data_IF_927498473968
#
_entry.id   IF_927498473968
#
_cell.length_a   1.000
_cell.length_b   1.000
_cell.length_c   1.000
_cell.angle_alpha   90.00
_cell.angle_beta   90.00
_cell.angle_gamma   90.00
#
_symmetry.space_group_name_H-M   'P 1'
#
loop_
_entity.id
_entity.type
_entity.pdbx_description
1 polymer ?
#
# COMPACT_ATOMS: atom_id res chain seq x y z
N UNK A 1 3.86 10.42 7.32
CA UNK A 1 4.66 9.55 8.80
C UNK A 1 4.88 8.15 7.28
N UNK A 2 6.00 8.06 7.56
CA UNK A 2 6.20 7.18 6.49
C UNK A 2 6.57 5.62 6.96
N UNK A 3 5.61 4.46 6.73
CA UNK A 3 6.21 3.38 7.19
C UNK A 3 6.44 2.09 5.75
N UNK A 4 7.23 1.39 6.50
CA UNK A 4 7.21 0.06 5.82
C UNK A 4 7.40 -1.14 6.64
N UNK A 5 6.57 -2.16 6.16
CA UNK A 5 6.68 -3.57 6.14
C UNK A 5 8.11 -3.82 5.50
N UNK A 6 9.13 -5.22 6.37
CA UNK A 6 10.69 -5.81 5.64
C UNK A 6 10.62 -7.00 6.30
N UNK A 7 10.85 -7.54 4.99
CA UNK A 7 11.11 -9.34 5.15
C UNK A 7 13.02 -9.00 5.62
N UNK A 8 13.32 -8.91 7.30
CA UNK A 8 14.10 -9.23 8.14
C UNK A 8 13.82 -9.84 9.37
N UNK A 9 14.73 -10.89 9.23
CA UNK A 9 14.22 -11.87 10.68
C UNK A 9 15.28 -11.34 11.97
N UNK A 10 16.35 -10.35 11.60
CA UNK A 10 16.99 -9.23 12.21
C UNK A 10 16.57 -7.77 12.89
N UNK A 11 14.92 -7.80 12.02
CA UNK A 11 14.73 -6.46 12.00
C UNK A 11 14.63 -6.16 13.45
N UNK A 12 15.04 -4.91 13.64
CA UNK A 12 15.39 -3.72 15.16
C UNK A 12 14.68 -2.68 15.07
N UNK A 13 14.34 -2.18 15.97
CA UNK A 13 14.01 -0.27 16.10
C UNK A 13 15.03 0.70 15.95
N UNK A 14 16.08 0.23 15.30
CA UNK A 14 17.48 1.22 15.34
C UNK A 14 17.94 0.70 14.15
N UNK A 15 17.45 -0.37 13.25
CA UNK A 15 18.11 -0.35 12.33
C UNK A 15 17.73 0.04 10.76
N UNK A 16 18.31 0.69 10.15
CA UNK A 16 18.34 0.93 8.79
C UNK A 16 18.00 0.42 7.77
N UNK A 17 16.89 0.63 7.29
CA UNK A 17 16.12 -0.36 6.15
C UNK A 17 16.30 0.23 5.03
N UNK A 18 16.77 -0.11 3.70
CA UNK A 18 16.92 0.46 2.47
C UNK A 18 15.39 -0.08 1.79
N UNK A 19 15.18 1.08 0.31
CA UNK A 19 14.52 0.69 -0.45
C UNK A 19 14.28 -1.30 -1.14
N UNK A 20 15.34 -1.82 -0.93
CA UNK A 20 15.88 -2.99 -1.66
C UNK A 20 14.99 -3.91 -0.48
N UNK A 21 14.76 -3.43 0.97
CA UNK A 21 14.37 -3.77 1.43
C UNK A 21 12.72 -3.80 2.27
N UNK A 22 12.23 -3.09 1.46
CA UNK A 22 10.34 -2.46 1.69
C UNK A 22 9.89 -3.60 0.94
N UNK A 23 8.91 -4.22 1.87
CA UNK A 23 8.03 -4.93 1.32
C UNK A 23 6.66 -3.97 0.77
N UNK A 24 6.06 -3.57 1.88
CA UNK A 24 4.29 -3.24 1.82
C UNK A 24 5.07 -1.44 2.30
N UNK A 25 4.84 -0.78 1.82
CA UNK A 25 4.82 0.55 1.60
C UNK A 25 3.69 1.19 2.47
N UNK A 26 3.36 2.21 3.48
CA UNK A 26 2.46 2.96 4.05
C UNK A 26 2.74 4.40 4.16
N UNK A 27 2.34 5.31 3.79
CA UNK A 27 1.96 6.64 4.56
C UNK A 27 0.89 7.09 5.59
N UNK A 28 1.30 7.20 6.69
CA UNK A 28 0.44 7.70 7.95
C UNK A 28 0.15 8.84 7.85
N UNK A 29 -1.05 9.55 8.44
CA UNK A 29 -1.58 10.95 8.43
C UNK A 29 -2.79 10.83 9.32
N UNK A 30 -2.90 12.26 10.23
CA UNK A 30 -3.29 11.98 11.56
C UNK A 30 -4.18 12.55 11.16
N UNK A 31 -4.48 13.48 10.33
CA UNK A 31 -6.48 14.09 9.64
C UNK A 31 -6.67 13.37 8.56
N UNK A 32 -8.05 12.70 8.77
CA UNK A 32 -8.76 11.97 7.75
C UNK A 32 -8.86 13.14 6.78
N UNK A 33 -8.73 13.67 6.42
CA UNK A 33 -9.02 14.71 5.19
C UNK A 33 -7.89 14.71 4.27
N UNK A 34 -7.08 14.24 5.07
CA UNK A 34 -5.68 13.78 3.98
C UNK A 34 -5.70 12.33 2.91
N UNK A 35 -6.77 11.65 2.97
CA UNK A 35 -6.73 10.46 2.53
C UNK A 35 -7.81 10.99 0.89
N UNK A 36 -8.08 11.98 0.88
CA UNK A 36 -8.79 13.01 -0.49
C UNK A 36 -7.41 13.80 -1.01
N UNK A 37 -6.67 14.12 0.24
CA UNK A 37 -5.66 15.29 -0.50
C UNK A 37 -4.49 14.62 -1.25
N UNK A 38 -4.16 15.02 -2.45
CA UNK A 38 -2.82 14.64 -2.88
C UNK A 38 -1.51 14.17 -2.51
N UNK A 39 -1.13 15.22 -1.44
CA UNK A 39 -0.14 14.55 -1.05
C UNK A 39 0.08 13.39 -0.10
N UNK A 40 -1.00 12.56 0.30
CA UNK A 40 -0.78 11.46 0.48
C UNK A 40 -0.31 10.42 -0.09
N UNK A 41 -1.17 10.65 -1.65
CA UNK A 41 -1.34 9.84 -3.03
C UNK A 41 -0.17 9.90 -3.36
N UNK A 42 0.75 11.16 -3.62
CA UNK A 42 1.58 11.63 -4.36
C UNK A 42 3.16 11.18 -3.49
N UNK A 43 2.63 11.20 -1.77
CA UNK A 43 4.22 10.76 -1.45
C UNK A 43 4.29 9.27 -1.48
N UNK A 44 3.24 8.57 -1.35
CA UNK A 44 3.11 6.73 -1.85
C UNK A 44 3.08 6.33 -3.38
N UNK A 45 3.31 7.31 -4.20
CA UNK A 45 3.69 7.55 -5.55
C UNK A 45 5.37 7.55 -5.79
N UNK A 46 5.71 8.24 -4.65
CA UNK A 46 6.98 8.45 -5.10
C UNK A 46 8.07 7.34 -4.29
N UNK A 47 7.73 6.14 -3.24
CA UNK A 47 7.82 5.17 -2.40
C UNK A 47 8.14 4.26 -3.79
N UNK A 48 6.57 4.68 -4.35
CA UNK A 48 6.57 3.35 -5.55
C UNK A 48 8.22 3.26 -6.74
N UNK A 49 8.33 4.71 -7.00
CA UNK A 49 9.24 4.90 -7.70
C UNK A 49 10.76 4.14 -6.98
N UNK A 50 10.98 4.35 -5.83
CA UNK A 50 12.01 4.21 -5.19
C UNK A 50 11.79 2.26 -5.18
N UNK A 51 11.05 2.02 -4.64
CA UNK A 51 10.74 0.72 -4.78
C UNK A 51 11.15 0.04 -6.02
N UNK A 52 10.84 0.74 -6.99
CA UNK A 52 10.83 -0.34 -8.14
C UNK A 52 12.06 -0.15 -8.48
N UNK A 53 12.97 1.28 -8.58
CA UNK A 53 14.13 1.57 -8.75
C UNK A 53 15.10 0.56 -7.74
N UNK A 54 14.29 -0.27 -6.69
CA UNK A 54 15.35 -0.94 -6.10
C UNK A 54 15.43 -2.19 -5.83
N UNK A 55 14.20 -2.62 -6.39
CA UNK A 55 13.55 -3.99 -6.75
C UNK A 55 13.45 -4.06 -8.03
N UNK A 56 14.48 -4.14 -9.39
CA UNK A 56 14.07 -4.25 -10.48
C UNK A 56 13.38 -5.24 -11.43
N UNK A 57 13.24 -6.80 -10.41
CA UNK A 57 12.34 -8.01 -10.86
C UNK A 57 11.07 -7.48 -10.18
N UNK A 58 10.37 -6.97 -9.26
CA UNK A 58 8.83 -6.53 -8.93
C UNK A 58 8.07 -6.22 -9.31
N UNK A 59 7.28 -7.07 -10.09
CA UNK A 59 6.66 -6.41 -11.41
C UNK A 59 5.04 -5.42 -10.49
N UNK A 60 4.95 -6.33 -9.48
CA UNK A 60 4.30 -4.87 -8.27
C UNK A 60 3.95 -5.32 -7.22
N UNK A 61 3.45 -4.17 -5.94
CA UNK A 61 3.39 -4.17 -5.04
C UNK A 61 2.43 -3.71 -4.73
N UNK A 62 1.89 -3.91 -3.14
CA UNK A 62 0.67 -3.89 -2.59
C UNK A 62 1.52 -2.49 -1.60
N UNK A 63 0.61 -1.79 -1.36
CA UNK A 63 0.68 -0.36 -0.37
C UNK A 63 -0.41 0.18 0.55
N UNK A 64 -0.38 1.24 1.15
CA UNK A 64 -1.59 1.74 2.21
C UNK A 64 -1.19 2.93 2.40
N UNK A 65 -2.52 4.01 2.41
CA UNK A 65 -2.70 5.20 3.29
C UNK A 65 -3.56 4.90 4.49
N UNK A 66 -3.13 5.58 5.62
CA UNK A 66 -3.76 5.60 6.65
C UNK A 66 -3.77 6.89 7.13
N UNK A 67 -5.19 7.45 7.10
CA UNK A 67 -5.46 9.54 7.39
C UNK A 67 -6.60 9.04 7.92
N UNK A 68 -5.88 9.12 9.37
CA UNK A 68 -6.48 9.00 10.91
C UNK A 68 -7.17 6.97 10.97
N UNK A 69 -8.39 7.44 10.65
CA UNK A 69 -9.17 5.91 10.83
C UNK A 69 -9.57 5.22 9.36
N UNK A 70 -9.14 6.35 8.42
CA UNK A 70 -9.26 5.87 6.95
C UNK A 70 -8.20 5.25 6.32
N UNK A 71 -8.41 3.90 5.78
CA UNK A 71 -7.39 2.98 4.99
C UNK A 71 -7.39 3.07 4.09
N UNK A 72 -6.81 3.14 2.77
CA UNK A 72 -6.97 2.68 1.53
C UNK A 72 -6.18 1.82 1.43
N UNK A 73 -6.29 0.69 0.28
CA UNK A 73 -5.45 0.09 -0.04
C UNK A 73 -4.94 0.45 -1.68
N UNK A 74 -3.48 -0.43 -1.72
CA UNK A 74 -2.89 0.52 -3.01
C UNK A 74 -2.48 -0.95 -3.82
N UNK A 75 -2.49 -0.92 -4.98
CA UNK A 75 -1.93 -1.89 -5.93
C UNK A 75 -1.17 -0.60 -6.98
N UNK A 76 0.43 -0.92 -7.03
CA UNK A 76 1.14 -0.42 -7.74
C UNK A 76 2.28 -1.38 -9.03
N UNK A 77 2.14 -0.97 -10.04
CA UNK A 77 2.83 -1.52 -11.25
C UNK A 77 3.66 -0.89 -11.45
N UNK A 78 4.53 -0.69 -12.66
CA UNK A 78 5.10 0.29 -13.32
C UNK A 78 4.76 1.41 -14.09
N UNK A 79 2.85 1.48 -14.58
CA UNK A 79 2.67 2.56 -15.08
C UNK A 79 1.96 3.15 -14.22
N UNK A 80 1.41 2.83 -12.58
CA UNK A 80 0.75 3.57 -11.94
C UNK A 80 0.02 2.75 -10.40
N UNK A 81 -0.82 3.55 -10.11
CA UNK A 81 -1.32 3.01 -8.99
C UNK A 81 -2.76 2.94 -9.19
N UNK A 82 -3.36 1.83 -9.20
CA UNK A 82 -4.87 1.50 -8.73
C UNK A 82 -5.16 1.43 -7.07
N UNK A 83 -6.08 2.31 -6.40
CA UNK A 83 -6.52 2.20 -5.43
C UNK A 83 -7.97 1.75 -4.62
N UNK A 84 -8.07 1.27 -3.79
CA UNK A 84 -9.39 1.19 -2.78
C UNK A 84 -10.42 1.93 -2.97
N UNK A 85 -11.48 1.76 -2.73
CA UNK A 85 -12.26 2.56 -1.78
C UNK A 85 -11.99 2.78 -0.05
N UNK A 86 -12.12 3.95 0.04
CA UNK A 86 -11.21 3.87 1.61
C UNK A 86 -12.28 3.73 2.42
N UNK A 87 -12.39 3.22 3.78
CA UNK A 87 -13.13 2.15 4.81
C UNK A 87 -12.48 2.75 6.08
N UNK A 88 -13.24 2.81 7.19
CA UNK A 88 -12.76 2.94 8.34
C UNK A 88 -12.48 1.18 9.15
N UNK A 89 -11.20 1.69 9.35
CA UNK A 89 -10.32 0.61 10.08
C UNK A 89 -10.77 0.25 11.12
N UNK A 90 -11.16 0.61 12.32
CA UNK A 90 -12.30 0.49 13.27
C UNK A 90 -13.18 -0.79 13.03
N UNK A 91 -14.58 0.25 11.97
CA UNK A 91 -15.64 -0.34 11.55
C UNK A 91 -14.87 -1.61 10.55
N UNK A 92 -14.33 -1.75 10.00
CA UNK A 92 -13.73 -2.94 9.03
C UNK A 92 -13.03 -4.20 9.81
N UNK A 93 -12.44 -3.73 10.90
CA UNK A 93 -11.85 -4.66 11.87
C UNK A 93 -12.70 -5.62 12.36
N UNK A 94 -13.64 -4.65 13.18
CA UNK A 94 -15.14 -5.10 13.55
C UNK A 94 -16.17 -6.45 12.75
N UNK A 95 -16.09 -6.05 11.84
CA UNK A 95 -16.99 -6.48 11.12
C UNK A 95 -16.66 -7.41 10.02
N UNK A 96 -15.69 -7.32 8.97
CA UNK A 96 -15.16 -8.23 8.08
C UNK A 96 -13.26 -8.43 8.86
N UNK A 97 -13.16 -9.94 9.00
CA UNK A 97 -11.94 -9.74 9.38
C UNK A 97 -10.81 -9.71 8.02
N UNK A 98 -9.60 -8.92 8.27
CA UNK A 98 -8.64 -8.17 7.35
C UNK A 98 -8.48 -9.09 6.16
N UNK A 99 -8.39 -10.25 6.28
CA UNK A 99 -7.93 -11.36 4.97
C UNK A 99 -9.53 -11.17 3.92
N UNK A 100 -10.27 -10.85 4.38
CA UNK A 100 -11.37 -10.49 3.22
C UNK A 100 -11.35 -9.31 1.99
N UNK A 101 -10.90 -8.53 2.81
CA UNK A 101 -10.96 -6.93 2.36
C UNK A 101 -9.53 -6.81 1.25
N UNK A 102 -8.67 -8.12 1.77
CA UNK A 102 -7.41 -7.84 0.98
C UNK A 102 -8.04 -8.93 -0.50
N UNK A 103 -8.54 -10.21 0.19
CA UNK A 103 -8.99 -11.37 -1.16
C UNK A 103 -10.10 -10.56 -1.68
N UNK A 104 -11.09 -9.69 -1.68
CA UNK A 104 -12.43 -9.08 -2.27
C UNK A 104 -11.82 -7.94 -2.92
N UNK A 105 -10.60 -7.22 -2.20
CA UNK A 105 -9.85 -6.41 -3.91
C UNK A 105 -8.49 -7.35 -4.92
N UNK A 106 -8.19 -8.55 -4.49
CA UNK A 106 -7.56 -8.79 -5.73
C UNK A 106 -8.72 -9.73 -6.63
N UNK A 107 -10.17 -10.01 -5.68
CA UNK A 107 -10.54 -10.71 -7.00
C UNK A 107 -11.33 -9.81 -7.90
N UNK A 108 -12.26 -8.68 -7.09
CA UNK A 108 -13.01 -8.04 -8.24
C UNK A 108 -12.38 -7.16 -8.69
N UNK A 109 -10.44 -6.67 -9.03
CA UNK A 109 -10.02 -5.66 -9.69
C UNK A 109 -9.03 -6.49 -10.57
N UNK A 110 -8.06 -7.35 -10.22
CA UNK A 110 -7.27 -7.83 -10.55
C UNK A 110 -6.90 -8.91 -11.74
N UNK A 111 -7.83 -9.75 -11.44
CA UNK A 111 -8.54 -10.97 -12.51
C UNK A 111 -8.81 -10.18 -14.02
N UNK A 112 -9.66 -9.20 -14.01
CA UNK A 112 -9.62 -8.52 -15.32
C UNK A 112 -8.81 -7.56 -16.00
N UNK A 113 -7.93 -6.71 -14.82
CA UNK A 113 -7.22 -6.21 -15.19
C UNK A 113 -6.24 -6.80 -16.40
N UNK A 114 -5.36 -8.07 -15.54
CA UNK A 114 -4.55 -8.19 -16.32
C UNK A 114 -4.74 -9.88 -17.52
N UNK A 115 -6.11 -10.21 -17.74
CA UNK A 115 -7.11 -11.02 -18.47
C UNK A 115 -6.33 -10.14 -19.77
N UNK A 116 -6.57 -8.80 -20.24
CA UNK A 116 -6.41 -7.95 -21.19
C UNK A 116 -4.80 -7.59 -22.08
N UNK A 117 -3.92 -8.30 -20.84
CA UNK A 117 -2.67 -7.63 -21.21
C UNK A 117 -1.49 -8.97 -21.38
N UNK A 118 -2.48 -10.36 -21.96
CA UNK A 118 -1.55 -11.73 -22.45
C UNK A 118 -1.67 -11.67 -23.70
#
# INVERSE_FOLDING_TARGET
>A
MDIGFVDDPHADVDARYRWSHILIPGELKSNPLDDKAPNAWLDLGRYAREVFAAQPSRRFFLGFTLCGSRMRLWEFDRLGGIASESFDINEAIRVRGTWVLVAEQRAAWIRPYYRHRR
#
